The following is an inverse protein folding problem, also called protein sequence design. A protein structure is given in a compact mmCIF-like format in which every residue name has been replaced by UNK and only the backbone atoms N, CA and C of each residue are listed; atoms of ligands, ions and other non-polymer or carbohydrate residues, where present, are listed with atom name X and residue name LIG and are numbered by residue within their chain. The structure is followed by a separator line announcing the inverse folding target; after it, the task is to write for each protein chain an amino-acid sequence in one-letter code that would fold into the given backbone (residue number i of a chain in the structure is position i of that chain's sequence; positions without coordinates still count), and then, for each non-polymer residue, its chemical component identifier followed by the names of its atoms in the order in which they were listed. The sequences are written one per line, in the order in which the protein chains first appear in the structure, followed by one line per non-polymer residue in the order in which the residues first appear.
data_IF_798982000154
#
_entry.id   IF_798982000154
#
_cell.length_a   1.000
_cell.length_b   1.000
_cell.length_c   1.000
_cell.angle_alpha   90.00
_cell.angle_beta   90.00
_cell.angle_gamma   90.00
#
_symmetry.space_group_name_H-M   'P 1'
#
loop_
_entity.id
_entity.type
_entity.pdbx_description
1 polymer ?
#
# COMPACT_ATOMS: atom_id res chain seq x y z
N UNK A 1 -4.91 39.67 -9.70
CA UNK A 1 -4.68 39.61 -8.36
C UNK A 1 -4.46 37.42 -8.50
N UNK A 2 -3.20 37.11 -8.09
CA UNK A 2 -3.04 36.32 -8.74
C UNK A 2 -3.13 34.69 -7.57
N UNK A 3 -4.77 34.38 -8.12
CA UNK A 3 -5.30 33.06 -6.95
C UNK A 3 -4.32 31.90 -6.92
N UNK A 4 -3.37 32.23 -8.02
CA UNK A 4 -2.42 30.38 -8.27
C UNK A 4 -1.67 30.29 -6.67
N UNK A 5 -0.87 31.29 -6.10
CA UNK A 5 -0.13 31.23 -4.90
C UNK A 5 -0.79 30.95 -3.76
N UNK A 6 -1.93 31.46 -3.51
CA UNK A 6 -2.83 30.93 -2.24
C UNK A 6 -3.04 29.92 -1.92
N UNK A 7 -3.03 28.82 -3.38
CA UNK A 7 -3.75 27.71 -3.01
C UNK A 7 -3.01 26.26 -2.74
N UNK A 8 -1.94 26.53 -3.07
CA UNK A 8 -0.80 25.82 -2.66
C UNK A 8 0.41 26.38 -1.19
N UNK A 9 -0.25 27.28 -1.12
CA UNK A 9 0.13 27.48 0.78
C UNK A 9 -0.05 26.10 1.52
N UNK A 10 1.02 26.30 2.44
CA UNK A 10 0.98 24.96 3.24
C UNK A 10 0.94 23.33 2.75
N UNK A 11 1.75 23.66 1.16
CA UNK A 11 1.66 22.09 0.73
C UNK A 11 2.93 21.65 0.34
N UNK A 12 3.34 20.49 0.76
CA UNK A 12 4.00 19.80 0.48
C UNK A 12 4.47 19.05 -0.81
N UNK A 13 5.07 18.93 -1.54
CA UNK A 13 5.40 17.79 -2.39
C UNK A 13 6.32 17.15 -2.28
N UNK A 14 6.03 15.67 -2.76
CA UNK A 14 7.41 14.55 -2.38
C UNK A 14 7.48 13.87 -3.75
N UNK A 15 8.22 14.33 -4.64
CA UNK A 15 8.58 13.39 -5.83
C UNK A 15 9.32 12.15 -5.64
N UNK A 16 8.99 11.32 -6.49
CA UNK A 16 10.12 9.98 -6.25
C UNK A 16 10.52 9.89 -7.76
N UNK A 17 11.03 10.54 -8.38
CA UNK A 17 12.17 10.73 -9.24
C UNK A 17 12.61 9.19 -10.08
N UNK A 18 12.52 8.15 -9.64
CA UNK A 18 13.00 7.13 -9.71
C UNK A 18 11.61 6.15 -10.21
N UNK A 19 10.21 6.51 -9.47
CA UNK A 19 8.82 6.02 -9.98
C UNK A 19 9.00 5.56 -11.13
N UNK A 20 8.54 4.27 -11.49
CA UNK A 20 8.23 3.65 -12.72
C UNK A 20 9.00 3.78 -13.55
N UNK A 21 10.34 3.69 -13.52
CA UNK A 21 11.39 3.77 -14.28
C UNK A 21 11.99 5.22 -14.56
N UNK A 22 11.59 6.33 -14.19
CA UNK A 22 12.07 7.61 -13.93
C UNK A 22 10.39 8.45 -14.44
N UNK A 23 9.42 7.64 -14.73
CA UNK A 23 8.22 8.73 -14.85
C UNK A 23 8.04 9.82 -14.04
N UNK A 24 8.14 9.51 -12.82
CA UNK A 24 8.20 10.72 -11.25
C UNK A 24 8.83 11.74 -12.28
N UNK A 25 9.81 11.77 -12.73
CA UNK A 25 10.76 13.05 -13.11
C UNK A 25 9.96 13.56 -13.99
N UNK A 26 9.08 12.93 -15.02
CA UNK A 26 9.00 13.12 -16.24
C UNK A 26 7.74 13.83 -15.83
N UNK A 27 6.70 13.10 -14.91
CA UNK A 27 5.46 13.54 -14.24
C UNK A 27 5.22 14.82 -13.42
N UNK A 28 6.81 15.17 -12.45
CA UNK A 28 6.89 16.56 -12.58
C UNK A 28 7.21 17.54 -13.36
N UNK A 29 7.97 17.11 -14.17
CA UNK A 29 7.88 18.24 -15.43
C UNK A 29 7.38 18.19 -16.25
N UNK A 30 6.12 17.47 -16.72
CA UNK A 30 4.80 17.88 -17.41
C UNK A 30 3.81 18.46 -16.07
N UNK A 31 3.95 18.55 -15.21
CA UNK A 31 2.95 19.12 -14.09
C UNK A 31 3.20 20.51 -13.76
N UNK A 32 4.58 20.77 -13.70
CA UNK A 32 5.15 22.43 -13.92
C UNK A 32 5.14 23.21 -14.60
N UNK A 33 4.97 22.43 -16.39
CA UNK A 33 4.93 23.07 -17.76
C UNK A 33 3.36 23.72 -17.49
N UNK A 34 2.24 22.69 -17.16
CA UNK A 34 1.10 22.95 -16.91
C UNK A 34 0.52 23.77 -16.00
N UNK A 35 1.22 23.73 -14.71
CA UNK A 35 1.31 24.16 -13.42
C UNK A 35 1.89 25.27 -13.06
N UNK A 36 2.44 26.44 -13.56
CA UNK A 36 4.25 26.85 -13.37
C UNK A 36 4.12 27.43 -11.93
N UNK A 37 2.90 28.01 -11.52
CA UNK A 37 2.82 28.26 -9.72
C UNK A 37 3.51 27.04 -8.73
N UNK A 38 3.17 25.86 -9.21
CA UNK A 38 3.90 24.59 -8.23
C UNK A 38 5.73 24.19 -8.29
N UNK A 39 6.28 25.62 -9.01
CA UNK A 39 7.83 25.88 -8.99
C UNK A 39 7.85 26.56 -7.05
N UNK A 40 6.70 27.49 -6.77
CA UNK A 40 7.22 27.98 -5.84
C UNK A 40 6.34 27.39 -4.30
N UNK A 41 5.99 25.85 -4.82
CA UNK A 41 5.60 25.05 -3.48
C UNK A 41 6.90 24.27 -2.87
N UNK A 42 6.75 24.28 -2.13
CA UNK A 42 7.97 22.98 -0.83
C UNK A 42 8.34 22.11 -1.59
N UNK A 43 9.05 21.39 -2.60
CA UNK A 43 9.18 20.02 -2.82
C UNK A 43 10.44 19.79 -1.70
N UNK A 44 9.91 17.88 -1.88
CA UNK A 44 11.03 16.80 -1.76
C UNK A 44 11.47 15.99 -2.59
N UNK A 45 12.62 15.54 -2.78
CA UNK A 45 12.85 14.89 -3.54
C UNK A 45 13.19 12.65 -2.93
N UNK A 46 12.03 12.14 -3.17
CA UNK A 46 12.67 10.94 -2.11
C UNK A 46 13.44 9.63 -2.86
N UNK A 47 14.87 10.31 -3.07
CA UNK A 47 15.89 9.67 -3.58
C UNK A 47 16.00 8.59 -2.58
N UNK A 48 16.51 9.04 -1.39
CA UNK A 48 16.68 8.70 -0.28
C UNK A 48 15.73 8.45 1.08
N UNK A 49 15.03 7.41 0.97
CA UNK A 49 13.97 6.93 2.17
C UNK A 49 14.46 7.65 3.63
N UNK A 50 14.96 7.86 3.86
CA UNK A 50 15.12 8.36 5.15
C UNK A 50 15.86 9.58 5.27
N UNK A 51 16.07 10.25 4.66
CA UNK A 51 16.02 11.94 4.55
C UNK A 51 14.76 11.93 3.96
N UNK A 52 13.64 11.51 3.11
CA UNK A 52 12.99 12.00 2.83
C UNK A 52 11.31 11.76 4.12
N UNK A 53 11.63 10.96 4.79
CA UNK A 53 10.78 10.48 6.22
C UNK A 53 11.12 11.73 7.29
N UNK A 54 12.90 12.47 7.22
CA UNK A 54 12.80 13.52 8.31
C UNK A 54 12.30 14.69 8.07
N UNK A 55 12.29 15.14 6.49
CA UNK A 55 12.10 16.44 5.68
C UNK A 55 10.11 16.47 5.88
N UNK A 56 9.95 15.19 5.67
CA UNK A 56 8.31 15.20 5.37
C UNK A 56 7.92 15.61 7.31
N UNK A 57 8.75 15.05 8.49
CA UNK A 57 8.56 14.86 9.55
C UNK A 57 8.89 16.47 10.14
N UNK A 58 10.13 17.56 9.61
CA UNK A 58 10.55 18.38 9.49
C UNK A 58 9.01 19.66 8.82
N UNK A 59 8.32 19.43 7.93
CA UNK A 59 7.64 19.87 6.96
C UNK A 59 5.91 19.67 8.08
N UNK A 60 5.54 18.47 8.54
CA UNK A 60 4.19 18.55 9.60
C UNK A 60 4.72 19.01 10.32
N UNK A 61 5.45 18.79 11.34
CA UNK A 61 5.88 20.24 12.53
C UNK A 61 5.95 21.59 11.96
N UNK A 62 5.46 22.14 10.97
CA UNK A 62 5.77 23.46 10.33
C UNK A 62 4.26 23.36 9.78
N UNK A 63 3.46 22.71 10.18
CA UNK A 63 2.28 22.90 10.15
C UNK A 63 1.26 22.66 8.63
N UNK A 64 2.25 22.01 7.48
CA UNK A 64 1.49 21.51 6.06
C UNK A 64 -0.08 20.99 6.37
N UNK A 65 -0.30 21.32 5.31
CA UNK A 65 -2.27 21.32 5.78
C UNK A 65 -1.94 19.70 4.64
N UNK A 66 -1.38 19.70 3.60
CA UNK A 66 -1.43 19.07 2.07
C UNK A 66 -0.02 18.49 1.71
N UNK A 67 0.19 17.00 1.95
CA UNK A 67 1.29 16.55 0.72
C UNK A 67 0.64 15.69 -0.36
N UNK A 68 1.45 16.39 -0.87
CA UNK A 68 1.37 15.19 -2.51
C UNK A 68 2.27 14.88 -2.62
N UNK A 69 2.27 13.57 -3.02
CA UNK A 69 3.15 12.03 -3.32
C UNK A 69 3.07 12.05 -4.94
N UNK A 70 3.73 12.35 -5.93
CA UNK A 70 3.76 11.76 -6.98
C UNK A 70 4.79 10.65 -6.63
N UNK A 71 4.45 9.32 -7.18
CA UNK A 71 5.24 8.30 -7.15
C UNK A 71 4.07 6.95 -7.42
N UNK A 72 4.96 5.78 -6.78
CA UNK A 72 3.86 4.79 -6.66
C UNK A 72 3.88 4.48 -5.23
N UNK A 73 3.48 3.20 -4.84
CA UNK A 73 2.66 2.45 -3.64
C UNK A 73 3.57 2.85 -2.51
N UNK A 74 4.54 2.76 -2.55
CA UNK A 74 6.30 2.53 -1.69
C UNK A 74 6.20 4.08 -1.29
N UNK A 75 6.32 5.06 -2.14
CA UNK A 75 6.13 6.62 -2.06
C UNK A 75 5.12 6.98 -1.01
N UNK A 76 3.79 6.80 -1.37
CA UNK A 76 2.47 6.53 -0.64
C UNK A 76 2.40 5.83 0.25
N UNK A 77 3.10 5.10 1.11
CA UNK A 77 3.27 4.09 2.09
C UNK A 77 4.12 5.00 2.93
N UNK A 78 5.32 5.53 2.22
CA UNK A 78 6.54 6.44 3.57
C UNK A 78 5.75 7.71 3.83
N UNK A 79 5.03 8.46 3.25
CA UNK A 79 4.56 9.63 3.48
C UNK A 79 3.09 9.36 4.23
N UNK A 80 2.15 8.48 4.08
CA UNK A 80 1.38 7.99 5.06
C UNK A 80 1.75 7.77 6.16
N UNK A 81 3.14 6.79 6.07
CA UNK A 81 3.26 6.28 7.91
C UNK A 81 3.85 7.51 8.69
N UNK A 82 4.43 8.54 7.79
CA UNK A 82 5.06 9.99 8.10
C UNK A 82 3.65 10.50 9.26
N UNK A 83 2.55 10.87 8.59
CA UNK A 83 1.41 11.50 8.67
C UNK A 83 0.51 10.77 10.07
N UNK A 84 0.84 9.25 9.91
CA UNK A 84 -0.22 8.88 10.94
C UNK A 84 0.46 8.71 12.31
N UNK A 85 2.05 8.82 12.33
CA UNK A 85 2.98 8.99 13.56
C UNK A 85 2.88 10.18 14.22
N UNK A 86 2.06 11.12 13.15
CA UNK A 86 2.12 12.85 13.37
C UNK A 86 0.91 12.83 14.86
N UNK A 87 1.54 13.90 15.64
CA UNK A 87 0.07 14.37 16.95
C UNK A 87 -1.49 14.88 16.15
N UNK A 88 -0.97 15.80 14.66
CA UNK A 88 -1.97 16.27 14.35
C UNK A 88 -2.18 15.80 12.79
N UNK A 89 -2.60 14.63 13.00
CA UNK A 89 -2.80 13.42 11.52
C UNK A 89 -3.72 13.94 11.05
N UNK A 90 -5.20 14.58 11.58
CA UNK A 90 -6.26 14.79 11.23
C UNK A 90 -6.40 16.09 10.51
N UNK A 91 -5.38 16.97 10.19
CA UNK A 91 -5.02 18.45 9.49
C UNK A 91 -4.44 18.20 8.58
N UNK A 92 -3.73 16.97 7.75
CA UNK A 92 -2.61 16.82 6.86
C UNK A 92 -4.00 16.04 5.87
N UNK A 93 -4.42 16.43 4.32
CA UNK A 93 -4.89 15.68 3.66
C UNK A 93 -3.57 15.04 2.35
N UNK A 94 -3.25 13.90 2.32
CA UNK A 94 -2.57 12.88 1.63
C UNK A 94 -3.33 12.73 0.20
N UNK A 95 -2.08 13.24 -0.91
CA UNK A 95 -2.63 12.83 -2.34
C UNK A 95 -2.03 12.64 -3.06
N UNK A 96 -2.48 11.63 -4.25
CA UNK A 96 -1.43 10.92 -5.07
C UNK A 96 -1.59 11.06 -6.17
N UNK A 97 -0.43 11.69 -6.81
CA UNK A 97 -0.18 11.50 -8.63
C UNK A 97 0.39 10.09 -9.21
N UNK A 98 -0.10 10.03 -10.01
CA UNK A 98 0.60 7.95 -10.05
C UNK A 98 1.53 7.96 -10.49
N UNK A 99 2.81 7.52 -10.71
CA UNK A 99 3.83 7.41 -11.56
C UNK A 99 4.62 6.10 -11.22
N UNK A 100 4.19 5.50 -10.17
CA UNK A 100 4.59 4.05 -10.01
C UNK A 100 4.36 2.73 -10.74
N UNK A 101 5.14 1.99 -10.84
CA UNK A 101 4.63 0.92 -12.08
C UNK A 101 3.28 0.10 -11.86
N UNK A 102 3.09 -0.53 -10.71
CA UNK A 102 2.05 -1.14 -9.72
C UNK A 102 0.56 -0.13 -9.96
N UNK A 103 0.96 1.21 -8.93
CA UNK A 103 0.09 1.75 -8.79
C UNK A 103 -1.24 1.12 -8.21
N UNK A 104 -1.08 0.54 -7.49
CA UNK A 104 -2.29 -0.32 -6.82
C UNK A 104 -3.03 0.68 -6.18
N UNK A 105 -2.45 1.43 -5.63
CA UNK A 105 -3.85 2.02 -4.24
C UNK A 105 -4.66 3.15 -5.41
N UNK A 106 -3.60 3.87 -6.54
CA UNK A 106 -4.10 4.40 -7.46
C UNK A 106 -5.52 3.77 -8.32
N UNK A 107 -5.72 2.66 -8.54
CA UNK A 107 -6.52 1.74 -8.92
C UNK A 107 -7.49 1.71 -7.97
N UNK A 108 -7.57 1.48 -6.59
CA UNK A 108 -8.47 1.62 -5.66
C UNK A 108 -9.15 2.94 -5.67
N UNK A 109 -8.27 4.25 -5.85
CA UNK A 109 -9.05 5.65 -5.88
C UNK A 109 -9.30 5.94 -7.08
N UNK A 110 -9.40 5.03 -8.24
CA UNK A 110 -9.64 5.32 -9.82
C UNK A 110 -9.08 6.60 -9.54
N UNK A 111 -8.01 7.34 -9.61
CA UNK A 111 -6.75 7.99 -10.36
C UNK A 111 -6.79 7.83 -12.03
N UNK A 112 -7.02 8.88 -12.49
CA UNK A 112 -6.54 9.04 -14.13
C UNK A 112 -4.80 8.80 -14.10
N UNK A 113 -4.32 7.79 -15.12
CA UNK A 113 -3.06 7.42 -15.33
C UNK A 113 -1.98 8.97 -16.09
N UNK A 114 -3.02 9.94 -16.91
CA UNK A 114 -2.40 10.97 -17.00
C UNK A 114 -2.17 12.17 -15.87
N UNK A 115 -1.17 12.21 -15.88
CA UNK A 115 -0.47 12.93 -14.30
C UNK A 115 -1.51 14.34 -14.93
N UNK A 116 -1.86 14.90 -15.70
CA UNK A 116 -2.44 16.61 -15.74
C UNK A 116 -4.27 16.18 -15.00
N UNK A 117 -4.84 15.35 -15.29
CA UNK A 117 -5.98 14.90 -15.13
C UNK A 117 -6.10 14.30 -13.34
N UNK A 118 -4.80 13.67 -12.84
CA UNK A 118 -4.69 13.38 -11.63
C UNK A 118 -4.78 14.63 -10.38
N UNK A 119 -3.97 15.56 -11.46
CA UNK A 119 -3.77 16.40 -10.52
C UNK A 119 -4.79 17.15 -10.49
N UNK A 120 -5.60 17.49 -11.57
CA UNK A 120 -6.86 18.26 -11.59
C UNK A 120 -7.76 17.53 -10.60
N UNK A 121 -7.72 16.31 -10.97
CA UNK A 121 -9.05 15.58 -9.44
C UNK A 121 -9.29 15.95 -8.67
N UNK A 122 -7.11 15.52 -7.86
CA UNK A 122 -7.01 15.87 -6.60
C UNK A 122 -7.20 17.33 -6.23
N UNK A 123 -7.09 18.14 -7.14
CA UNK A 123 -7.51 19.82 -6.70
C UNK A 123 -8.70 20.18 -6.29
N UNK A 124 -9.68 19.07 -6.83
CA UNK A 124 -11.36 19.47 -7.44
C UNK A 124 -11.82 18.42 -6.26
N UNK A 125 -11.25 17.59 -5.59
CA UNK A 125 -11.76 16.40 -4.92
C UNK A 125 -11.92 17.05 -3.41
N UNK A 126 -13.30 16.34 -2.88
CA UNK A 126 -13.38 16.75 -1.29
C UNK A 126 -12.71 15.60 -0.53
N UNK A 127 -12.57 16.12 0.59
CA UNK A 127 -11.59 15.70 1.60
C UNK A 127 -12.27 13.80 1.70
N UNK A 128 -12.11 13.00 2.25
CA UNK A 128 -12.21 11.48 2.46
C UNK A 128 -11.47 11.06 3.40
N UNK A 129 -12.33 10.60 4.61
CA UNK A 129 -11.29 10.16 5.57
C UNK A 129 -11.24 8.44 5.06
N UNK A 130 -10.18 7.28 5.34
CA UNK A 130 -10.35 6.52 4.56
C UNK A 130 -9.14 5.62 6.12
N UNK A 131 -9.92 4.51 6.33
CA UNK A 131 -9.46 3.19 7.69
C UNK A 131 -7.79 3.18 7.19
N UNK A 132 -7.15 2.66 7.67
CA UNK A 132 -5.82 2.43 8.29
C UNK A 132 -5.65 1.00 8.96
N UNK A 133 -4.76 0.11 8.77
CA UNK A 133 -4.35 -1.11 9.53
C UNK A 133 -3.14 -0.69 10.39
N UNK A 134 -3.47 -0.39 11.53
CA UNK A 134 -1.93 -0.32 12.81
C UNK A 134 -1.94 -1.98 12.27
N UNK A 135 -0.60 -2.06 12.53
CA UNK A 135 0.07 -3.26 12.49
C UNK A 135 0.99 -3.50 14.08
N UNK A 136 1.04 -4.12 14.93
CA UNK A 136 2.10 -4.37 16.40
C UNK A 136 2.62 -5.41 16.16
N UNK A 137 3.76 -5.73 15.95
CA UNK A 137 4.76 -6.69 16.18
C UNK A 137 5.28 -6.93 17.30
N UNK A 138 4.95 -8.10 18.06
CA UNK A 138 5.07 -8.65 19.72
C UNK A 138 4.82 -8.06 20.48
N UNK A 139 3.49 -6.81 19.90
CA UNK A 139 2.87 -6.09 21.58
C UNK A 139 3.76 -4.52 20.88
N UNK A 140 4.80 -4.04 20.62
CA UNK A 140 5.62 -2.92 20.72
C UNK A 140 5.90 -2.28 19.48
N UNK A 141 6.11 -2.76 18.10
CA UNK A 141 6.45 -1.72 16.85
C UNK A 141 5.39 -1.47 16.30
N UNK A 142 4.77 -0.45 16.57
CA UNK A 142 3.86 0.03 15.57
C UNK A 142 4.12 0.12 14.08
N UNK A 143 3.46 -0.33 13.41
CA UNK A 143 3.64 -0.28 11.98
C UNK A 143 1.94 0.52 10.95
N UNK A 144 1.92 0.85 10.17
CA UNK A 144 0.84 1.42 9.85
C UNK A 144 0.76 0.49 7.87
N UNK A 145 -0.30 -0.15 7.33
CA UNK A 145 -0.99 -0.27 6.07
C UNK A 145 -2.13 0.49 5.89
N UNK A 146 -1.94 1.33 4.36
CA UNK A 146 -2.65 1.76 4.15
C UNK A 146 -3.77 0.86 2.52
N UNK A 147 -2.75 -0.30 2.55
CA UNK A 147 -3.45 -1.53 1.74
C UNK A 147 -3.64 -2.32 2.22
N UNK A 148 -2.50 -3.34 2.10
CA UNK A 148 -2.09 -4.64 2.53
C UNK A 148 -1.18 -4.94 3.66
N UNK A 149 -1.42 -5.78 4.41
CA UNK A 149 -0.60 -7.02 5.20
C UNK A 149 -0.81 -8.31 4.79
N UNK A 150 0.32 -8.93 4.22
CA UNK A 150 0.08 -10.38 3.64
C UNK A 150 1.14 -11.33 4.25
N UNK A 151 1.20 -11.98 4.17
CA UNK A 151 2.17 -13.61 4.43
C UNK A 151 1.95 -14.84 3.38
N UNK A 152 2.97 -15.33 3.37
CA UNK A 152 2.82 -16.80 2.72
C UNK A 152 3.76 -16.66 1.61
N UNK A 153 3.23 -16.47 0.10
CA UNK A 153 4.00 -16.24 -1.15
C UNK A 153 4.33 -14.85 -1.16
N UNK A 154 3.59 -14.20 -0.75
CA UNK A 154 3.39 -13.10 -0.93
C UNK A 154 4.66 -12.16 -0.31
N UNK A 155 5.17 -12.02 1.28
CA UNK A 155 6.14 -12.25 2.01
C UNK A 155 7.46 -12.88 1.42
N UNK A 156 7.17 -13.80 0.61
CA UNK A 156 8.18 -14.75 -0.11
C UNK A 156 8.82 -13.80 -1.00
N UNK A 157 7.70 -13.58 -2.08
CA UNK A 157 8.36 -12.23 -2.96
C UNK A 157 9.04 -11.15 -2.38
N UNK A 158 7.96 -10.74 -1.76
CA UNK A 158 8.88 -9.15 -0.82
C UNK A 158 10.31 -9.42 -0.56
N UNK A 159 10.42 -10.22 0.08
CA UNK A 159 11.76 -10.52 0.58
C UNK A 159 13.41 -11.01 -0.59
N UNK A 160 12.09 -11.79 -1.87
CA UNK A 160 13.40 -11.83 -3.04
C UNK A 160 13.21 -10.38 -3.88
N UNK A 161 12.70 -9.36 -3.81
CA UNK A 161 12.87 -8.35 -4.33
C UNK A 161 13.16 -7.54 -3.68
N UNK A 162 13.71 -7.61 -2.34
CA UNK A 162 14.39 -6.72 -1.52
C UNK A 162 15.93 -5.94 -2.30
N UNK A 163 16.56 -7.11 -2.91
CA UNK A 163 17.88 -6.78 -3.45
C UNK A 163 18.01 -5.82 -4.56
N UNK A 164 19.03 -5.43 -5.30
CA UNK A 164 19.78 -4.32 -6.52
C UNK A 164 18.77 -4.87 -7.78
N UNK A 165 18.79 -6.65 -7.97
CA UNK A 165 18.29 -7.25 -9.24
C UNK A 165 16.54 -6.77 -9.33
N UNK A 166 16.22 -6.25 -8.26
CA UNK A 166 14.74 -5.80 -8.94
C UNK A 166 14.20 -4.48 -9.81
N UNK A 167 15.52 -3.75 -10.00
CA UNK A 167 15.27 -2.58 -10.73
C UNK A 167 14.94 -3.22 -12.13
N UNK A 168 15.48 -4.54 -12.73
CA UNK A 168 15.22 -5.12 -13.64
C UNK A 168 13.76 -5.20 -14.52
N UNK A 169 13.61 -4.54 -16.05
CA UNK A 169 12.58 -5.19 -16.47
C UNK A 169 11.94 -6.82 -16.03
N UNK A 170 10.71 -6.60 -15.15
CA UNK A 170 9.88 -7.99 -15.56
C UNK A 170 10.25 -9.04 -14.07
N UNK A 171 11.09 -8.06 -12.95
CA UNK A 171 11.83 -8.61 -12.10
C UNK A 171 10.27 -8.94 -11.25
N UNK A 172 9.57 -8.64 -10.99
CA UNK A 172 8.82 -8.82 -10.16
C UNK A 172 7.88 -9.64 -10.63
N UNK A 173 7.66 -9.84 -11.93
CA UNK A 173 7.12 -11.27 -12.57
C UNK A 173 7.88 -12.21 -12.59
N UNK A 174 9.01 -12.42 -12.87
CA UNK A 174 10.01 -13.63 -12.53
C UNK A 174 10.18 -14.35 -11.16
N UNK A 175 10.32 -13.06 -10.48
CA UNK A 175 10.06 -13.47 -8.47
C UNK A 175 8.91 -14.36 -8.55
N UNK A 176 7.57 -13.70 -8.81
CA UNK A 176 6.60 -14.35 -8.45
C UNK A 176 6.34 -15.43 -9.22
N UNK A 177 6.31 -15.70 -10.73
CA UNK A 177 6.92 -17.06 -11.27
C UNK A 177 7.77 -17.90 -10.45
N UNK A 178 8.91 -17.49 -10.10
CA UNK A 178 9.80 -18.39 -8.86
C UNK A 178 9.23 -19.02 -8.07
N UNK A 179 8.22 -17.74 -7.25
CA UNK A 179 7.62 -18.51 -5.85
C UNK A 179 6.72 -19.28 -5.88
N UNK A 180 5.85 -19.31 -7.18
CA UNK A 180 4.79 -20.33 -7.67
C UNK A 180 5.91 -21.62 -7.76
N UNK A 181 7.12 -21.54 -8.20
CA UNK A 181 7.89 -23.62 -7.96
C UNK A 181 8.65 -23.21 -6.75
N UNK A 182 9.05 -22.77 -6.08
CA UNK A 182 10.14 -22.66 -5.21
C UNK A 182 9.29 -22.73 -3.36
N UNK A 183 8.02 -21.83 -3.70
CA UNK A 183 7.52 -21.26 -2.27
C UNK A 183 6.73 -22.53 -2.12
N UNK A 184 7.04 -22.74 -0.41
CA UNK A 184 6.63 -24.36 0.09
C UNK A 184 5.17 -23.34 1.11
N UNK A 185 4.09 -23.78 1.67
CA UNK A 185 2.99 -23.55 2.25
C UNK A 185 3.48 -23.79 3.86
N UNK A 186 2.83 -22.34 4.46
CA UNK A 186 3.39 -22.22 6.07
C UNK A 186 2.37 -22.45 6.61
N UNK A 187 2.58 -22.98 7.98
CA UNK A 187 1.62 -22.76 9.16
C UNK A 187 1.42 -21.63 9.72
N UNK A 188 0.23 -21.47 10.02
CA UNK A 188 -0.59 -20.31 10.87
C UNK A 188 -1.74 -20.38 11.63
N UNK A 189 -1.54 -20.25 12.35
CA UNK A 189 -3.30 -19.74 13.12
C UNK A 189 -3.57 -18.54 13.02
N UNK A 190 -4.93 -17.90 12.62
CA UNK A 190 -5.52 -16.72 12.29
C UNK A 190 -6.68 -16.56 13.17
N UNK A 191 -6.56 -15.63 14.55
CA UNK A 191 -7.90 -14.91 15.25
C UNK A 191 -8.30 -13.87 14.65
N UNK A 192 -9.53 -13.77 14.42
CA UNK A 192 -10.03 -12.73 14.56
C UNK A 192 -11.24 -12.47 14.89
N UNK A 193 -11.50 -11.02 15.54
CA UNK A 193 -12.37 -10.48 16.82
C UNK A 193 -12.87 -11.58 17.57
N UNK A 194 -11.10 -12.28 18.55
CA UNK A 194 -10.81 -12.96 19.37
C UNK A 194 -10.99 -14.45 19.07
N UNK A 195 -11.90 -14.73 17.50
CA UNK A 195 -12.59 -15.98 17.43
C UNK A 195 -11.16 -17.08 16.46
N UNK A 196 -11.20 -18.28 17.05
CA UNK A 196 -9.89 -18.73 16.33
C UNK A 196 -10.90 -18.92 14.49
N UNK A 197 -10.26 -17.96 14.06
CA UNK A 197 -11.23 -18.86 12.22
C UNK A 197 -10.13 -19.11 11.15
N UNK A 198 -8.84 -19.50 11.80
CA UNK A 198 -8.02 -20.25 10.47
C UNK A 198 -7.01 -21.02 11.44
N UNK A 199 -6.84 -22.51 11.24
CA UNK A 199 -5.20 -22.43 11.79
C UNK A 199 -5.08 -23.81 10.40
N UNK A 200 -3.98 -23.97 9.83
CA UNK A 200 -2.75 -24.65 9.26
C UNK A 200 -2.37 -24.40 8.43
N UNK A 201 -2.12 -25.11 7.10
CA UNK A 201 -1.32 -24.46 6.18
C UNK A 201 -1.49 -23.49 5.01
N UNK A 202 -1.22 -22.71 4.70
CA UNK A 202 -1.38 -21.78 3.67
C UNK A 202 -0.70 -20.99 2.80
N UNK A 203 -1.16 -20.92 1.67
CA UNK A 203 -0.26 -20.70 0.49
C UNK A 203 -0.23 -18.84 0.50
N UNK A 204 -1.24 -18.31 1.08
CA UNK A 204 -1.26 -16.60 0.74
C UNK A 204 -2.33 -16.14 2.02
N UNK A 205 -2.16 -15.51 3.15
CA UNK A 205 -2.82 -14.53 3.86
C UNK A 205 -2.78 -13.31 3.61
N UNK A 206 -3.94 -12.71 3.34
CA UNK A 206 -3.85 -11.23 3.32
C UNK A 206 -5.21 -10.57 3.82
N UNK A 207 -4.71 -9.22 5.08
CA UNK A 207 -5.51 -8.83 5.48
C UNK A 207 -5.41 -7.39 4.77
N UNK A 208 -6.72 -7.15 4.10
CA UNK A 208 -6.76 -5.63 3.64
C UNK A 208 -7.58 -4.73 3.69
N UNK A 209 -7.26 -3.39 3.70
CA UNK A 209 -8.17 -2.49 3.24
C UNK A 209 -8.69 -1.98 1.54
N UNK A 210 -7.59 -1.77 0.83
CA UNK A 210 -7.57 -2.10 -0.39
C UNK A 210 -8.24 -3.18 -0.84
N UNK A 211 -8.51 -2.98 -2.28
CA UNK A 211 -9.16 -4.17 -2.92
C UNK A 211 -7.72 -4.58 -4.30
N UNK A 212 -6.50 -4.00 -4.29
CA UNK A 212 -5.88 -4.59 -4.88
C UNK A 212 -4.72 -4.79 -4.53
N UNK A 213 -3.70 -5.57 -5.18
CA UNK A 213 -2.34 -5.37 -4.73
C UNK A 213 -1.59 -6.15 -6.07
N UNK A 214 -0.45 -6.31 -5.41
CA UNK A 214 0.59 -7.44 -6.95
C UNK A 214 0.59 -6.91 -7.88
N UNK A 215 0.30 -5.69 -8.42
CA UNK A 215 0.30 -4.64 -9.51
C UNK A 215 -0.96 -5.12 -10.37
N UNK A 216 -2.12 -5.41 -10.09
CA UNK A 216 -3.43 -5.15 -10.34
C UNK A 216 -4.11 -6.67 -9.65
N UNK A 217 -3.99 -7.81 -8.97
CA UNK A 217 -4.82 -8.50 -8.40
C UNK A 217 -5.21 -8.00 -7.78
N UNK A 218 -7.07 -8.90 -7.40
CA UNK A 218 -7.98 -7.99 -6.90
C UNK A 218 -8.05 -8.89 -5.35
N UNK A 219 -6.87 -8.86 -4.89
CA UNK A 219 -7.20 -9.74 -3.54
C UNK A 219 -8.38 -9.88 -2.72
N UNK A 220 -9.35 -8.73 -2.70
CA UNK A 220 -10.14 -8.22 -1.85
C UNK A 220 -11.11 -7.19 -2.35
N UNK A 221 -12.32 -7.74 -3.20
CA UNK A 221 -12.55 -7.02 -4.48
C UNK A 221 -13.87 -6.55 -3.74
N UNK A 222 -14.28 -6.79 -2.45
CA UNK A 222 -15.53 -6.39 -1.74
C UNK A 222 -14.96 -4.99 -0.78
N UNK A 223 -13.77 -5.01 -1.18
CA UNK A 223 -13.24 -4.27 0.11
C UNK A 223 -13.38 -2.41 -0.27
N UNK A 224 -13.91 -1.87 1.12
CA UNK A 224 -14.22 -0.78 1.75
C UNK A 224 -13.10 -0.03 2.26
N UNK A 225 -12.84 1.53 1.79
CA UNK A 225 -11.86 1.64 2.42
C UNK A 225 -12.01 2.74 4.09
N UNK A 226 -13.66 2.82 4.19
CA UNK A 226 -14.09 3.78 5.15
C UNK A 226 -15.22 2.52 6.18
N UNK A 227 -15.32 1.40 6.20
CA UNK A 227 -16.46 0.64 6.72
C UNK A 227 -16.21 0.48 8.39
N UNK A 228 -14.98 0.43 8.51
CA UNK A 228 -14.35 0.18 9.63
C UNK A 228 -13.69 -1.38 10.22
N UNK A 229 -13.65 -2.22 9.09
CA UNK A 229 -13.31 -3.35 8.82
C UNK A 229 -12.12 -3.75 7.89
N UNK A 230 -11.72 -4.41 8.28
CA UNK A 230 -10.44 -5.68 7.16
C UNK A 230 -11.01 -6.53 6.65
N UNK A 231 -10.80 -6.70 5.22
CA UNK A 231 -10.87 -7.85 4.51
C UNK A 231 -10.13 -8.89 4.88
N UNK A 232 -10.01 -10.39 5.37
CA UNK A 232 -8.84 -11.37 5.38
C UNK A 232 -9.14 -12.49 4.50
N UNK A 233 -8.27 -12.73 4.01
CA UNK A 233 -8.40 -14.35 2.98
C UNK A 233 -7.23 -14.43 2.97
N UNK A 234 -7.67 -16.07 3.34
CA UNK A 234 -6.31 -17.30 2.88
C UNK A 234 -6.90 -18.18 1.55
N UNK A 235 -5.67 -18.20 1.02
CA UNK A 235 -5.67 -18.93 0.33
C UNK A 235 -4.66 -20.13 0.62
N UNK A 236 -5.67 -21.84 0.71
CA UNK A 236 -4.95 -23.09 0.82
C UNK A 236 -3.54 -23.35 0.00
N UNK A 237 -3.25 -24.32 0.07
CA UNK A 237 -1.93 -24.23 -0.85
C UNK A 237 -3.10 -25.60 -1.73
N UNK A 238 -2.00 -25.62 -2.85
CA UNK A 238 -2.57 -26.15 -4.09
C UNK A 238 -1.47 -26.69 -4.87
N UNK A 239 -1.90 -27.76 -5.63
CA UNK A 239 -1.26 -28.22 -6.80
C UNK A 239 -0.49 -27.09 -7.64
N UNK A 240 0.59 -26.96 -7.74
CA UNK A 240 1.69 -25.81 -8.78
C UNK A 240 0.54 -25.94 -9.95
N UNK A 241 0.47 -27.33 -10.46
CA UNK A 241 0.41 -26.57 -12.03
C UNK A 241 -1.10 -25.49 -12.15
N UNK A 242 -2.22 -26.08 -11.35
CA UNK A 242 -2.92 -25.05 -11.20
C UNK A 242 -3.26 -23.61 -10.64
N UNK A 243 -1.51 -23.66 -10.01
CA UNK A 243 -1.54 -21.68 -9.63
C UNK A 243 -2.13 -20.75 -11.46
N UNK A 244 -1.29 -20.90 -12.44
CA UNK A 244 -1.64 -20.22 -13.26
C UNK A 244 -3.02 -19.80 -13.63
N UNK A 245 -3.94 -20.53 -13.72
CA UNK A 245 -5.46 -20.89 -14.01
C UNK A 245 -6.18 -20.57 -12.52
N UNK A 246 -5.41 -20.04 -11.51
CA UNK A 246 -6.17 -19.33 -10.46
C UNK A 246 -5.88 -18.17 -10.30
N UNK A 247 -4.38 -17.88 -10.42
CA UNK A 247 -4.31 -16.54 -10.67
C UNK A 247 -4.69 -16.04 -11.65
N UNK A 248 -5.50 -16.38 -12.47
CA UNK A 248 -6.63 -15.71 -13.63
C UNK A 248 -7.51 -15.06 -13.01
N UNK A 249 -8.02 -16.01 -11.51
CA UNK A 249 -9.15 -15.88 -10.62
C UNK A 249 -9.15 -14.33 -9.71
N UNK A 250 -7.60 -14.42 -9.52
CA UNK A 250 -7.61 -13.15 -8.83
C UNK A 250 -7.21 -11.89 -9.41
N UNK A 251 -6.99 -12.12 -10.96
CA UNK A 251 -7.16 -10.99 -11.61
C UNK A 251 -8.53 -10.36 -12.05
N UNK A 252 -9.62 -11.44 -11.87
CA UNK A 252 -10.62 -11.02 -12.53
C UNK A 252 -11.54 -10.45 -11.10
N UNK A 253 -10.39 -10.94 -10.16
CA UNK A 253 -11.69 -10.90 -8.50
C UNK A 253 -12.71 -12.19 -8.41
N UNK A 254 -13.19 -13.19 -9.09
CA UNK A 254 -14.33 -14.38 -8.48
C UNK A 254 -13.25 -15.47 -7.70
N UNK A 255 -12.28 -15.33 -7.27
CA UNK A 255 -11.85 -15.96 -6.80
C UNK A 255 -12.21 -16.48 -5.13
N UNK A 256 -13.00 -15.51 -4.66
CA UNK A 256 -13.65 -15.84 -2.92
C UNK A 256 -14.54 -16.55 -2.77
N UNK A 257 -15.13 -17.00 -4.12
CA UNK A 257 -15.97 -18.36 -4.17
C UNK A 257 -15.74 -19.41 -4.39
N UNK A 258 -13.97 -19.45 -3.94
CA UNK A 258 -13.50 -20.82 -4.54
C UNK A 258 -13.30 -21.59 -3.12
N UNK A 259 -13.62 -23.05 -3.02
CA UNK A 259 -13.44 -23.69 -2.08
C UNK A 259 -12.27 -23.78 -1.47
N UNK A 260 -10.77 -23.15 -1.96
CA UNK A 260 -9.84 -23.18 -1.40
C UNK A 260 -9.25 -22.03 -0.64
N UNK A 261 -10.36 -20.76 -0.95
CA UNK A 261 -10.35 -19.50 -0.12
C UNK A 261 -11.50 -19.44 0.59
N UNK A 262 -10.93 -19.29 2.18
CA UNK A 262 -11.46 -18.61 2.97
C UNK A 262 -11.64 -17.26 3.10
N UNK A 263 -12.70 -16.42 3.12
CA UNK A 263 -13.01 -15.07 3.47
C UNK A 263 -13.66 -14.74 4.54
N UNK A 264 -13.10 -13.69 5.26
CA UNK A 264 -13.77 -13.25 6.40
C UNK A 264 -13.69 -11.51 6.73
N UNK A 265 -14.49 -10.85 7.30
CA UNK A 265 -13.99 -9.49 7.81
C UNK A 265 -13.79 -9.51 9.28
N UNK A 266 -13.33 -8.41 9.53
CA UNK A 266 -13.09 -7.75 11.26
C UNK A 266 -12.31 -6.99 11.09
N UNK A 267 -12.48 -6.57 12.67
CA UNK A 267 -11.66 -4.76 12.82
C UNK A 267 -10.14 -5.54 13.16
N UNK A 268 -10.18 -6.42 14.31
CA UNK A 268 -8.72 -7.31 14.70
C UNK A 268 -8.64 -8.47 13.82
N UNK A 269 -7.27 -8.70 13.46
CA UNK A 269 -6.44 -10.06 13.78
C UNK A 269 -5.68 -10.42 13.94
N UNK A 270 -5.18 -11.38 14.38
CA UNK A 270 -3.80 -11.57 15.15
C UNK A 270 -3.53 -12.82 14.66
N UNK A 271 -2.73 -12.78 14.13
CA UNK A 271 -1.47 -14.13 13.47
C UNK A 271 -0.10 -14.42 14.11
N UNK A 272 -0.27 -15.87 14.37
CA UNK A 272 0.86 -16.54 14.88
C UNK A 272 1.37 -17.30 14.18
N UNK A 273 2.94 -17.17 13.34
CA UNK A 273 3.13 -18.25 12.32
C UNK A 273 3.83 -19.01 13.34
N UNK A 274 3.51 -20.32 13.04
CA UNK A 274 3.69 -21.91 13.61
C UNK A 274 4.74 -22.80 13.11
N UNK A 275 5.62 -22.07 11.73
CA UNK A 275 6.68 -22.39 11.43
C UNK A 275 7.47 -21.16 11.48
N UNK A 276 9.27 -21.39 11.87
CA UNK A 276 9.72 -20.43 11.60
C UNK A 276 10.09 -19.57 10.34
N UNK A 277 10.33 -19.88 9.41
CA UNK A 277 10.23 -19.53 7.77
C UNK A 277 8.78 -18.49 7.18
N UNK A 278 8.99 -17.89 7.84
CA UNK A 278 7.79 -16.93 7.31
C UNK A 278 8.08 -15.60 6.90
N UNK A 279 7.90 -15.31 5.74
CA UNK A 279 8.04 -13.95 5.11
C UNK A 279 6.33 -13.33 5.49
N UNK A 280 6.72 -11.99 5.87
CA UNK A 280 5.66 -11.00 5.89
C UNK A 280 6.12 -9.72 4.92
N UNK A 281 5.05 -8.94 5.14
CA UNK A 281 4.85 -7.78 3.38
C UNK A 281 3.63 -7.04 4.60
N UNK A 282 4.08 -5.39 4.23
CA UNK A 282 3.39 -4.28 4.74
C UNK A 282 3.39 -3.20 3.65
N UNK A 283 2.39 -3.13 2.71
CA UNK A 283 2.26 -2.60 1.80
C UNK A 283 3.59 -2.63 1.03
N UNK A 284 4.08 -3.85 0.27
CA UNK A 284 4.80 -4.09 -0.61
C UNK A 284 6.63 -4.25 0.44
N UNK A 285 6.18 -3.77 1.57
CA UNK A 285 7.92 -4.00 2.37
C UNK A 285 7.84 -4.96 3.03
N UNK A 286 8.70 -5.77 3.25
CA UNK A 286 9.18 -7.05 3.88
C UNK A 286 9.26 -6.84 5.81
N UNK A 287 9.17 -7.57 6.35
CA UNK A 287 9.01 -7.66 7.44
C UNK A 287 9.50 -8.90 7.54
N UNK A 288 9.82 -8.97 8.60
CA UNK A 288 10.45 -10.60 9.76
C UNK A 288 9.40 -11.31 10.32
N UNK A 289 9.56 -12.67 10.45
CA UNK A 289 8.50 -13.53 11.31
C UNK A 289 8.60 -12.70 12.62
N UNK A 290 7.03 -12.84 13.06
CA UNK A 290 6.57 -12.59 14.61
C UNK A 290 5.14 -12.78 14.83
N UNK A 291 4.65 -12.36 16.03
CA UNK A 291 3.27 -12.86 16.34
C UNK A 291 2.78 -11.27 16.03
N UNK A 292 1.79 -10.98 15.17
CA UNK A 292 1.37 -9.59 14.74
C UNK A 292 -0.14 -9.50 15.25
N UNK A 293 -0.40 -8.45 15.44
CA UNK A 293 -1.97 -7.65 15.86
C UNK A 293 -1.89 -6.97 14.41
N UNK A 294 -3.17 -6.78 13.38
CA UNK A 294 -3.38 -5.85 12.81
C UNK A 294 -5.03 -5.28 13.41
N UNK A 295 -4.57 -3.91 13.29
CA UNK A 295 -6.45 -3.64 13.73
C UNK A 295 -6.66 -2.46 12.66
N UNK A 296 -8.09 -2.92 12.69
CA UNK A 296 -8.64 -1.34 11.57
C UNK A 296 -8.38 -0.58 12.46
N UNK A 297 -8.25 0.86 11.97
CA UNK A 297 -8.09 2.54 12.59
C UNK A 297 -9.30 3.28 11.69
N UNK A 298 -10.44 3.35 12.29
CA UNK A 298 -11.43 3.94 11.31
C UNK A 298 -11.01 5.54 10.95
N UNK A 299 -11.33 5.48 9.87
CA UNK A 299 -11.05 6.96 9.50
C UNK A 299 -9.64 7.74 9.77
N UNK A 300 -8.56 7.19 10.36
CA UNK A 300 -7.33 7.87 10.65
C UNK A 300 -6.76 8.36 9.80
N UNK A 301 -7.00 8.44 8.21
CA UNK A 301 -6.03 8.97 7.50
C UNK A 301 -6.68 10.17 6.66
N UNK A 302 -6.67 11.20 5.98
CA UNK A 302 -7.49 12.41 5.22
C UNK A 302 -7.01 11.86 3.76
N UNK A 303 -7.83 11.73 2.44
CA UNK A 303 -7.29 11.35 1.17
C UNK A 303 -8.17 12.61 0.48
N UNK A 304 -7.69 12.99 -0.64
CA UNK A 304 -8.12 13.41 -1.69
C UNK A 304 -7.79 12.96 -3.16
N UNK A 305 -9.22 12.25 -3.57
CA UNK A 305 -9.53 11.24 -4.91
C UNK A 305 -10.53 11.87 -5.46
#
# INVERSE_FOLDING_TARGET
MDHSSAEFKNTLILVNPRAGRGRGSQTWARLLRAHPALAQTQRIDCQDPIKAKQKITDALFNNIQRLIVIGGDGSLHLAANQILKHQHVEQVALRLIPAGTGSDYARILRLPGDPIRAFQQICSAEPRKVDVLRITKNGDEVRFAINTFSTGVSGWVSRHLAGPETRKPGAYLRTTLKAFIDFEAVNCRVVVDNTLWFEGPLYLLAITKGSHFGQGMQISPRARLDNGLCEVVVVEPMPRWLLPLRLCRLYLGNHLSASYVHYCRGQTVSIEPISDNHGFEIDGESAESALFTVETLPRALTILA
#
